data_IF_664134911873
#
_entry.id   IF_664134911873
#
_cell.length_a   1.000
_cell.length_b   1.000
_cell.length_c   1.000
_cell.angle_alpha   90.00
_cell.angle_beta   90.00
_cell.angle_gamma   90.00
#
_symmetry.space_group_name_H-M   'P 1'
#
loop_
_entity.id
_entity.type
_entity.pdbx_description
1 polymer ?
#
# COMPACT_ATOMS: atom_id res chain seq x y z
N UNK A 1 10.74 3.54 -17.61
CA UNK A 1 9.85 1.96 -17.06
C UNK A 1 8.88 2.30 -16.03
N UNK A 2 7.83 2.40 -15.91
CA UNK A 2 6.85 2.57 -14.76
C UNK A 2 6.60 1.12 -14.18
N UNK A 3 6.82 1.35 -12.83
CA UNK A 3 5.80 -0.21 -12.09
C UNK A 3 4.82 0.10 -11.85
N UNK A 4 4.23 -1.24 -12.13
CA UNK A 4 2.78 -1.07 -11.57
C UNK A 4 2.74 -1.63 -10.02
N UNK A 5 1.64 -0.58 -9.61
CA UNK A 5 1.55 -0.63 -7.89
C UNK A 5 0.23 -1.34 -7.66
N UNK A 6 0.02 -2.11 -6.79
CA UNK A 6 -0.85 -2.60 -6.64
C UNK A 6 -1.64 -2.71 -5.16
N UNK A 7 -2.53 -2.92 -4.47
CA UNK A 7 -2.48 -3.00 -3.09
C UNK A 7 -4.05 -3.73 -3.17
N UNK A 8 -4.08 -5.21 -2.32
CA UNK A 8 -5.56 -5.83 -2.66
C UNK A 8 -5.46 -6.06 -0.97
N UNK A 9 -6.70 -7.31 -0.70
CA UNK A 9 -6.99 -7.37 0.96
C UNK A 9 -7.15 -8.84 0.13
N UNK A 10 -6.86 -10.17 1.49
CA UNK A 10 -6.78 -11.18 0.90
C UNK A 10 -7.72 -11.75 2.68
N UNK A 11 -9.03 -11.55 2.61
CA UNK A 11 -9.85 -11.61 4.15
C UNK A 11 -10.56 -12.70 4.30
N UNK A 12 -10.63 -13.21 5.62
CA UNK A 12 -11.95 -13.93 5.97
C UNK A 12 -13.39 -13.11 6.77
N UNK A 13 -12.87 -12.40 7.08
CA UNK A 13 -13.84 -11.59 7.66
C UNK A 13 -14.51 -10.61 6.38
N UNK A 14 -15.97 -10.72 6.92
CA UNK A 14 -17.12 -10.49 5.35
C UNK A 14 -17.07 -8.83 5.56
N UNK A 15 -17.23 -8.25 7.20
CA UNK A 15 -17.17 -6.68 7.39
C UNK A 15 -15.56 -5.74 6.54
N UNK A 16 -14.84 -6.12 6.89
CA UNK A 16 -13.62 -5.69 6.51
C UNK A 16 -13.59 -6.02 5.25
N UNK A 17 -14.10 -6.76 4.53
CA UNK A 17 -14.06 -7.07 2.84
C UNK A 17 -15.07 -6.32 2.28
N UNK A 18 -16.35 -5.27 3.31
CA UNK A 18 -17.27 -5.03 2.81
C UNK A 18 -16.41 -3.27 2.75
N UNK A 19 -15.90 -3.25 3.67
CA UNK A 19 -15.05 -2.10 4.26
C UNK A 19 -14.03 -1.54 3.14
N UNK A 20 -13.43 -2.38 2.79
CA UNK A 20 -12.08 -2.32 2.00
C UNK A 20 -13.09 -1.83 0.75
N UNK A 21 -14.15 -2.74 -0.33
CA UNK A 21 -14.79 -1.70 -1.23
C UNK A 21 -15.46 -0.83 -1.40
N UNK A 22 -15.80 0.16 0.23
CA UNK A 22 -16.18 0.79 -0.30
C UNK A 22 -14.89 2.51 -0.26
N UNK A 23 -13.78 1.86 0.55
CA UNK A 23 -12.55 2.68 0.20
C UNK A 23 -11.60 2.50 -0.86
N UNK A 24 -12.33 1.35 -1.93
CA UNK A 24 -10.87 1.51 -2.87
C UNK A 24 -11.04 1.96 -3.82
N UNK A 25 -11.82 2.80 -4.16
CA UNK A 25 -11.43 3.95 -5.22
C UNK A 25 -10.77 5.11 -4.34
N UNK A 26 -10.48 5.47 -3.17
CA UNK A 26 -9.16 5.60 -3.10
C UNK A 26 -8.00 5.30 -3.11
N UNK A 27 -7.85 4.03 -2.81
CA UNK A 27 -7.22 2.69 -2.51
C UNK A 27 -6.13 2.80 -4.27
N UNK A 28 -7.21 2.99 -5.14
CA UNK A 28 -7.11 3.02 -6.72
C UNK A 28 -6.39 3.86 -7.11
N UNK A 29 -6.98 5.24 -6.90
CA UNK A 29 -6.42 6.76 -7.06
C UNK A 29 -4.70 6.72 -6.72
N UNK A 30 -4.33 6.18 -5.04
CA UNK A 30 -2.82 6.27 -4.94
C UNK A 30 -1.92 5.35 -5.05
N UNK A 31 -2.33 4.35 -5.70
CA UNK A 31 -2.15 3.36 -6.31
C UNK A 31 -1.22 3.77 -7.72
N UNK A 32 -2.44 4.30 -8.58
CA UNK A 32 -2.17 4.88 -9.91
C UNK A 32 -1.16 5.57 -9.76
N UNK A 33 -1.30 6.91 -8.49
CA UNK A 33 -0.14 8.05 -8.54
C UNK A 33 0.57 7.50 -8.45
N UNK A 34 1.00 6.24 -7.21
CA UNK A 34 2.29 5.64 -7.33
C UNK A 34 2.87 4.84 -8.47
N UNK A 35 2.10 4.14 -9.00
CA UNK A 35 2.18 3.53 -10.81
C UNK A 35 2.98 4.81 -11.79
N UNK A 36 2.42 5.82 -11.83
CA UNK A 36 2.90 7.22 -12.89
C UNK A 36 3.99 7.56 -12.50
N UNK A 37 4.52 7.63 -10.98
CA UNK A 37 5.67 7.99 -10.34
C UNK A 37 6.90 7.44 -11.58
N UNK A 38 8.16 8.57 -11.72
CA UNK A 38 8.75 8.68 -12.99
C UNK A 38 10.34 8.27 -12.11
N UNK A 39 10.52 6.80 -12.13
CA UNK A 39 11.85 6.39 -11.24
C UNK A 39 12.95 7.21 -12.28
N UNK A 40 14.15 7.51 -11.33
CA UNK A 40 15.41 7.49 -11.91
C UNK A 40 16.35 6.32 -11.79
N UNK A 41 15.98 5.45 -11.54
CA UNK A 41 16.48 4.27 -11.15
C UNK A 41 15.55 2.77 -11.43
N UNK A 42 14.31 2.62 -12.28
CA UNK A 42 13.71 2.16 -11.98
C UNK A 42 14.23 0.05 -11.55
N UNK A 43 13.89 -0.56 -11.09
CA UNK A 43 14.03 -1.85 -10.61
C UNK A 43 13.16 -2.43 -10.25
N UNK A 44 12.91 -3.83 -10.83
CA UNK A 44 11.48 -4.84 -11.60
C UNK A 44 10.57 -3.70 -12.02
N UNK A 45 9.17 -4.67 -12.08
CA UNK A 45 8.29 -4.63 -13.00
C UNK A 45 7.21 -4.20 -12.30
N UNK A 46 6.99 -4.19 -11.12
CA UNK A 46 5.99 -4.42 -10.36
C UNK A 46 5.84 -4.29 -8.87
N UNK A 47 5.50 -3.62 -8.01
CA UNK A 47 4.68 -3.62 -6.23
C UNK A 47 3.81 -4.13 -6.00
N UNK A 48 3.16 -5.47 -5.49
CA UNK A 48 1.98 -5.95 -4.72
C UNK A 48 1.93 -6.02 -3.60
N UNK A 49 0.72 -5.35 -2.97
CA UNK A 49 0.52 -5.48 -1.44
C UNK A 49 -0.41 -6.33 -0.81
N UNK A 50 -0.36 -7.38 -0.06
CA UNK A 50 -1.84 -7.72 0.02
C UNK A 50 -1.58 -8.34 1.50
N UNK A 51 -2.59 -7.51 1.97
CA UNK A 51 -3.27 -7.49 3.46
C UNK A 51 -4.02 -8.40 3.82
N UNK A 52 -3.82 -9.71 4.90
CA UNK A 52 -4.79 -10.11 5.26
C UNK A 52 -5.35 -10.22 6.75
N UNK A 53 -6.10 -10.74 7.07
CA UNK A 53 -6.58 -10.66 8.20
C UNK A 53 -6.35 -12.22 9.65
N UNK A 54 -5.52 -12.78 8.71
CA UNK A 54 -5.56 -14.50 8.82
C UNK A 54 -4.51 -14.28 9.86
N UNK A 55 -3.56 -13.62 9.94
CA UNK A 55 -2.29 -12.99 10.42
C UNK A 55 -2.43 -11.91 11.33
N UNK A 56 -1.76 -11.56 12.63
CA UNK A 56 -1.29 -10.58 13.10
C UNK A 56 -1.36 -9.44 12.71
N UNK A 57 -1.20 -7.80 13.21
CA UNK A 57 -0.23 -6.59 12.51
C UNK A 57 1.48 -6.45 12.20
N UNK A 58 1.83 -7.46 13.49
CA UNK A 58 2.96 -7.37 13.40
C UNK A 58 3.56 -8.45 11.88
N UNK A 59 2.40 -9.09 11.17
CA UNK A 59 2.79 -10.26 10.25
C UNK A 59 3.32 -9.20 9.15
N UNK A 60 4.86 -9.66 8.32
CA UNK A 60 5.25 -8.70 7.31
C UNK A 60 6.34 -9.85 6.91
N UNK A 61 5.94 -10.43 5.50
CA UNK A 61 6.45 -11.15 4.85
C UNK A 61 6.77 -10.89 3.54
N UNK A 62 8.21 -10.33 3.18
CA UNK A 62 8.66 -10.30 1.56
C UNK A 62 8.58 -11.65 1.00
N UNK A 63 7.75 -11.57 -0.30
CA UNK A 63 8.03 -12.92 -1.34
C UNK A 63 8.32 -12.50 -2.58
N UNK A 64 9.25 -11.46 -2.73
CA UNK A 64 9.58 -10.65 -3.94
C UNK A 64 10.34 -11.82 -4.11
N UNK A 65 10.13 -11.75 -5.76
CA UNK A 65 11.17 -12.48 -7.11
C UNK A 65 11.29 -12.10 -8.50
N UNK A 66 12.64 -12.37 -8.84
CA UNK A 66 12.58 -11.93 -10.12
C UNK A 66 12.24 -10.07 -11.06
N UNK A 67 12.04 -9.45 -9.62
CA UNK A 67 12.49 -8.35 -10.08
C UNK A 67 10.18 -7.71 -9.83
N UNK A 68 9.41 -8.42 -9.19
CA UNK A 68 8.31 -8.87 -8.61
C UNK A 68 8.09 -8.53 -7.12
N UNK A 69 8.13 -7.06 -6.99
CA UNK A 69 8.02 -6.92 -5.57
C UNK A 69 6.83 -7.44 -4.34
N UNK A 70 6.71 -8.29 -3.59
CA UNK A 70 5.03 -9.01 -3.64
C UNK A 70 5.74 -9.19 -1.88
N UNK A 71 4.49 -8.41 -0.78
CA UNK A 71 4.55 -8.24 0.36
C UNK A 71 3.04 -8.73 0.68
N UNK A 72 2.99 -9.68 2.14
CA UNK A 72 1.92 -9.93 2.51
C UNK A 72 2.34 -9.84 4.27
N UNK A 73 1.22 -8.40 4.63
CA UNK A 73 0.93 -7.60 6.46
C UNK A 73 -0.05 -8.53 6.20
N UNK A 74 0.00 -8.79 7.93
CA UNK A 74 -1.53 -8.86 8.51
C UNK A 74 -2.07 -7.51 8.53
N UNK A 75 -3.45 -7.71 9.28
CA UNK A 75 -4.25 -6.34 9.63
C UNK A 75 -5.38 -7.09 10.76
N UNK A 76 -5.19 -6.04 11.38
CA UNK A 76 -6.84 -6.04 12.38
C UNK A 76 -8.08 -6.31 11.51
N UNK A 77 -9.05 -6.80 11.89
CA UNK A 77 -10.32 -7.13 11.19
C UNK A 77 -11.08 -5.59 11.24
N UNK A 78 -10.44 -4.55 11.20
CA UNK A 78 -10.85 -3.31 11.02
C UNK A 78 -12.17 -2.74 9.97
N UNK A 79 -13.44 -2.71 10.71
CA UNK A 79 -14.64 -2.76 9.86
C UNK A 79 -14.97 -1.12 9.59
N UNK A 80 -13.87 -0.14 10.49
CA UNK A 80 -14.50 1.80 10.21
C UNK A 80 -13.65 1.66 9.03
N UNK A 81 -13.98 2.44 7.73
CA UNK A 81 -14.01 2.45 6.59
C UNK A 81 -11.99 3.68 6.76
N UNK A 82 -12.44 4.79 8.31
CA UNK A 82 -11.48 5.52 7.65
C UNK A 82 -9.84 4.87 8.85
N UNK A 83 -10.29 3.82 9.77
CA UNK A 83 -8.99 3.54 10.13
C UNK A 83 -8.63 2.54 9.18
N UNK A 84 -9.62 1.77 8.25
CA UNK A 84 -9.11 0.89 7.11
C UNK A 84 -8.00 1.98 6.66
N UNK A 85 -8.65 2.66 5.78
CA UNK A 85 -8.05 3.51 4.83
C UNK A 85 -7.12 4.13 5.78
N UNK A 86 -6.77 4.46 6.95
CA UNK A 86 -5.46 5.09 7.40
C UNK A 86 -4.31 3.93 7.70
N UNK A 87 -4.38 2.41 7.64
CA UNK A 87 -4.22 1.70 8.12
C UNK A 87 -3.39 0.76 6.70
N UNK A 88 -3.85 1.13 5.92
CA UNK A 88 -3.72 0.22 4.28
C UNK A 88 -2.57 1.74 3.81
N UNK A 89 -2.70 3.17 3.99
CA UNK A 89 -1.26 3.89 4.19
C UNK A 89 -0.75 3.55 4.77
N UNK A 90 -0.65 3.38 5.56
CA UNK A 90 0.70 2.94 6.74
C UNK A 90 1.33 2.14 6.16
N UNK A 91 0.73 1.13 5.65
CA UNK A 91 1.18 -0.09 5.83
C UNK A 91 2.22 0.33 4.13
N UNK A 92 0.76 1.00 3.03
CA UNK A 92 2.03 1.22 1.71
C UNK A 92 3.37 1.99 1.91
N UNK A 93 3.07 2.78 2.92
CA UNK A 93 4.60 3.43 3.42
C UNK A 93 5.60 2.41 3.75
N UNK A 94 5.35 2.10 4.70
CA UNK A 94 6.35 0.79 5.22
C UNK A 94 6.97 -0.38 4.32
N UNK A 95 6.11 -0.65 3.48
CA UNK A 95 6.35 -1.39 2.41
C UNK A 95 7.08 -0.69 1.62
N UNK A 96 7.19 0.24 1.09
CA UNK A 96 7.76 1.53 0.20
C UNK A 96 9.12 1.45 0.70
N UNK A 97 9.08 2.29 2.12
CA UNK A 97 10.71 1.96 2.78
C UNK A 97 11.54 1.01 2.41
N UNK A 98 10.51 -0.13 2.38
CA UNK A 98 11.68 -1.45 3.13
C UNK A 98 12.08 -1.78 1.27
N UNK A 99 11.68 -1.53 -0.04
CA UNK A 99 11.92 -1.52 -0.99
C UNK A 99 13.51 -1.17 -1.50
N UNK A 100 14.76 -2.06 -2.20
CA UNK A 100 15.70 -1.28 -2.06
C UNK A 100 15.69 -0.79 -2.82
N UNK A 101 15.10 0.58 -3.39
CA UNK A 101 15.52 1.68 -4.34
C UNK A 101 16.65 2.68 -3.87
N UNK A 102 16.69 3.52 -4.89
CA UNK A 102 17.32 4.78 -4.80
C UNK A 102 17.38 5.68 -3.85
N UNK A 103 17.89 6.28 -3.00
CA UNK A 103 17.47 7.49 -2.53
C UNK A 103 16.79 8.39 -2.81
N UNK A 104 16.84 8.65 -3.98
CA UNK A 104 16.37 9.85 -5.19
C UNK A 104 14.92 8.83 -5.47
N UNK A 105 14.34 7.69 -5.89
CA UNK A 105 13.54 7.34 -6.06
C UNK A 105 12.60 6.69 -4.65
N UNK A 106 12.92 6.81 -3.44
CA UNK A 106 12.51 6.63 -2.34
C UNK A 106 11.96 8.02 -2.23
N UNK A 107 12.32 9.30 -2.28
CA UNK A 107 12.22 10.79 -2.31
C UNK A 107 11.01 10.92 -3.09
N UNK A 108 11.12 10.86 -4.40
CA UNK A 108 10.23 10.73 -5.43
C UNK A 108 8.51 9.63 -4.74
N UNK A 109 8.82 8.85 -4.29
CA UNK A 109 7.72 8.25 -3.11
C UNK A 109 6.79 8.91 -2.41
N UNK A 110 8.37 9.08 -1.54
CA UNK A 110 7.86 9.94 -0.03
C UNK A 110 6.94 11.46 -1.00
N UNK A 111 6.88 12.09 -1.79
CA UNK A 111 6.50 13.24 -2.21
C UNK A 111 5.16 13.00 -2.45
N UNK A 112 4.93 11.63 -3.45
CA UNK A 112 3.84 11.42 -3.22
C UNK A 112 2.41 10.59 -2.58
N UNK A 113 3.09 10.14 -1.43
CA UNK A 113 2.76 9.66 -0.08
C UNK A 113 2.42 11.21 0.76
N UNK A 114 3.18 12.24 0.84
CA UNK A 114 3.26 13.39 1.78
C UNK A 114 2.07 14.53 0.71
N UNK A 115 1.91 14.03 -0.46
CA UNK A 115 0.55 14.43 -1.14
C UNK A 115 -0.73 14.28 -0.74
N UNK A 116 -0.63 12.75 -0.80
CA UNK A 116 -1.86 11.68 -0.07
C UNK A 116 -2.27 11.89 0.73
N UNK A 117 -1.39 12.34 1.86
CA UNK A 117 -1.65 12.15 3.63
C UNK A 117 -2.36 12.42 3.69
N UNK A 118 -3.14 14.03 3.56
CA UNK A 118 -4.20 14.56 3.95
C UNK A 118 -5.27 13.96 3.98
N UNK A 119 -5.47 13.13 2.62
CA UNK A 119 -6.71 12.40 1.91
C UNK A 119 -6.75 10.93 3.09
N UNK A 120 -5.70 10.72 3.98
CA UNK A 120 -5.94 9.32 4.15
C UNK A 120 -5.66 9.11 5.56
N UNK A 121 -5.08 10.43 6.13
CA UNK A 121 -4.97 10.30 7.87
C UNK A 121 -5.83 12.07 8.28
N UNK A 122 -6.22 12.27 7.85
CA UNK A 122 -6.80 13.67 8.88
C UNK A 122 -8.44 12.46 9.00
N UNK A 123 -8.42 12.89 10.07
CA UNK A 123 -10.06 12.63 10.73
C UNK A 123 -10.60 14.24 10.15
N UNK A 124 -11.75 14.62 9.76
CA UNK A 124 -12.81 15.19 9.86
C UNK A 124 -12.87 16.19 11.57
N UNK A 125 -11.85 17.60 11.46
CA UNK A 125 -11.90 18.29 12.97
C UNK A 125 -13.63 19.01 12.72
#
# INVERSE_FOLDING_TARGET
MKMDVSLTIAVKDRKLGKSFRRIYSDIELLTSSLSSCELSHPIGQRILIIATDTEGPEFFKDNSKHGEFTYFVGIEPLSDDVLLKRRLFEIMKEVFENIPFTIPDHEKYREVFAHWEPSFVKADI
#
